data_IF_207273975836
#
_entry.id   IF_207273975836
#
_cell.length_a   1.000
_cell.length_b   1.000
_cell.length_c   1.000
_cell.angle_alpha   90.00
_cell.angle_beta   90.00
_cell.angle_gamma   90.00
#
_symmetry.space_group_name_H-M   'P 1'
#
loop_
_entity.id
_entity.type
_entity.pdbx_description
1 polymer ?
#
# COMPACT_ATOMS: atom_id res chain seq x y z
N UNK A 1 -14.18 13.05 -10.70
CA UNK A 1 -12.67 12.53 -10.13
C UNK A 1 -13.13 12.53 -8.83
N UNK A 2 -12.32 11.06 -8.79
CA UNK A 2 -12.41 10.29 -7.12
C UNK A 2 -11.43 10.72 -6.34
N UNK A 3 -12.03 11.43 -5.43
CA UNK A 3 -10.97 11.87 -4.35
C UNK A 3 -11.15 11.48 -3.22
N UNK A 4 -10.29 10.36 -2.66
CA UNK A 4 -10.11 10.03 -1.12
C UNK A 4 -9.40 10.82 -0.12
N UNK A 5 -10.26 11.07 0.84
CA UNK A 5 -9.91 12.17 1.94
C UNK A 5 -9.93 11.36 3.07
N UNK A 6 -8.86 11.48 4.26
CA UNK A 6 -9.02 11.26 5.61
C UNK A 6 -9.13 12.20 6.43
N UNK A 7 -10.48 12.70 7.25
CA UNK A 7 -10.02 14.12 7.80
C UNK A 7 -10.62 13.69 9.46
N UNK A 8 -9.21 13.96 9.87
CA UNK A 8 -9.57 14.12 11.85
C UNK A 8 -10.32 13.17 11.80
N UNK A 9 -8.91 12.17 11.63
CA UNK A 9 -9.23 10.45 12.08
C UNK A 9 -8.41 10.03 13.27
N UNK A 10 -8.80 9.89 14.50
CA UNK A 10 -8.42 9.33 15.67
C UNK A 10 -9.34 7.90 15.54
N UNK A 11 -7.83 7.30 16.50
CA UNK A 11 -7.96 5.77 16.55
C UNK A 11 -7.75 5.65 17.96
N UNK A 12 -8.08 4.89 18.99
CA UNK A 12 -7.70 4.57 20.38
C UNK A 12 -7.81 3.18 20.50
N UNK A 13 -6.42 2.03 20.80
CA UNK A 13 -7.19 0.76 21.73
C UNK A 13 -6.82 0.48 22.68
N UNK A 14 -8.04 -0.03 23.77
CA UNK A 14 -8.25 -0.34 24.80
C UNK A 14 -7.40 -1.90 25.33
N UNK A 15 -6.05 -1.15 26.09
CA UNK A 15 -5.35 -2.95 26.56
C UNK A 15 -5.84 -2.72 28.03
N UNK A 16 -5.65 -4.03 28.94
CA UNK A 16 -6.23 -4.49 29.61
C UNK A 16 -5.55 -3.68 31.13
N UNK A 17 -5.61 -2.44 31.01
CA UNK A 17 -5.72 -1.42 31.60
C UNK A 17 -4.98 0.03 31.87
N UNK A 18 -4.84 0.38 30.16
CA UNK A 18 -4.01 1.07 29.03
C UNK A 18 -4.83 1.73 28.22
N UNK A 19 -4.90 2.99 27.97
CA UNK A 19 -5.73 3.29 26.61
C UNK A 19 -4.51 3.25 25.66
N UNK A 20 -4.29 2.95 24.35
CA UNK A 20 -3.20 3.88 23.39
C UNK A 20 -3.98 4.35 22.09
N UNK A 21 -3.80 5.22 22.46
CA UNK A 21 -4.13 5.93 21.07
C UNK A 21 -3.04 6.16 20.30
N UNK A 22 -3.38 5.19 18.89
CA UNK A 22 -2.43 5.04 17.59
C UNK A 22 -2.41 5.96 16.83
N UNK A 23 -3.71 6.42 16.17
CA UNK A 23 -4.01 8.10 15.38
C UNK A 23 -4.52 8.89 16.23
N UNK A 24 -3.95 9.87 15.77
CA UNK A 24 -4.77 11.55 16.43
C UNK A 24 -4.83 12.64 15.58
N UNK A 25 -5.97 12.53 15.33
CA UNK A 25 -6.59 13.97 14.28
C UNK A 25 -6.15 13.61 12.76
N UNK A 26 -5.36 12.59 12.46
CA UNK A 26 -5.05 12.64 10.97
C UNK A 26 -5.75 13.14 9.61
N UNK A 27 -5.35 13.28 9.21
CA UNK A 27 -5.80 13.72 7.98
C UNK A 27 -5.22 14.02 6.77
N UNK A 28 -5.28 13.58 5.39
CA UNK A 28 -4.63 13.36 4.17
C UNK A 28 -5.78 13.25 3.10
N UNK A 29 -5.36 13.49 2.05
CA UNK A 29 -5.77 13.59 0.69
C UNK A 29 -5.10 12.78 -0.27
N UNK A 30 -5.89 12.04 -1.22
CA UNK A 30 -5.49 10.90 -2.25
C UNK A 30 -6.06 11.83 -3.37
N UNK A 31 -5.75 12.52 -4.71
CA UNK A 31 -6.22 12.44 -5.98
C UNK A 31 -6.27 11.46 -6.79
N UNK A 32 -7.77 11.50 -7.40
CA UNK A 32 -7.78 9.97 -8.76
C UNK A 32 -6.54 10.01 -9.41
N UNK A 33 -6.25 8.81 -9.54
CA UNK A 33 -4.82 8.42 -10.68
C UNK A 33 -3.47 8.89 -9.53
N UNK A 34 -3.31 9.12 -8.47
CA UNK A 34 -2.35 9.41 -7.72
C UNK A 34 -1.52 8.26 -7.46
N UNK A 35 -0.56 8.56 -7.14
CA UNK A 35 0.71 7.45 -6.61
C UNK A 35 1.01 8.10 -5.26
N UNK A 36 0.13 7.49 -3.90
CA UNK A 36 0.63 8.25 -2.86
C UNK A 36 1.35 7.33 -1.67
N UNK A 37 2.58 7.74 -1.40
CA UNK A 37 2.77 6.78 -0.44
C UNK A 37 3.19 7.65 1.08
N UNK A 38 3.23 6.58 2.15
CA UNK A 38 2.61 6.73 3.69
C UNK A 38 4.36 6.27 4.23
N UNK A 39 5.11 7.43 4.54
CA UNK A 39 6.31 6.70 5.37
C UNK A 39 6.26 7.35 6.89
N UNK A 40 6.96 6.66 8.01
CA UNK A 40 7.09 7.19 8.90
C UNK A 40 7.51 5.73 10.18
N UNK A 41 7.64 6.22 11.73
CA UNK A 41 8.11 5.06 11.92
C UNK A 41 7.50 3.57 12.04
N UNK A 42 8.21 2.55 12.64
CA UNK A 42 7.66 1.08 12.44
C UNK A 42 6.52 1.17 13.25
N UNK A 43 5.68 0.24 13.56
CA UNK A 43 4.43 0.51 14.60
C UNK A 43 3.76 1.82 14.84
N UNK A 44 4.01 3.01 14.26
CA UNK A 44 3.18 4.30 14.17
C UNK A 44 1.96 4.52 13.98
N UNK A 45 1.30 3.51 13.02
CA UNK A 45 -0.15 3.39 12.74
C UNK A 45 -0.57 3.30 11.22
N UNK A 46 0.44 3.07 10.44
CA UNK A 46 -0.04 2.93 9.13
C UNK A 46 -0.96 2.05 8.64
N UNK A 47 -0.52 0.26 8.98
CA UNK A 47 -1.56 -0.32 8.72
C UNK A 47 -2.67 -0.53 9.54
N UNK A 48 -3.08 0.71 10.58
CA UNK A 48 -4.63 0.77 11.06
C UNK A 48 -5.21 1.59 10.32
N UNK A 49 -3.73 2.64 9.90
CA UNK A 49 -5.12 4.08 9.00
C UNK A 49 -5.11 3.09 7.84
N UNK A 50 -4.76 2.30 7.25
CA UNK A 50 -5.10 1.23 5.81
C UNK A 50 -6.41 0.21 6.49
N UNK A 51 -6.77 -0.30 7.56
CA UNK A 51 -7.60 -1.13 8.38
C UNK A 51 -8.93 -0.04 8.50
N UNK A 52 -8.88 1.22 8.29
CA UNK A 52 -9.28 2.02 8.56
C UNK A 52 -10.25 2.69 7.16
N UNK A 53 -9.51 2.56 5.82
CA UNK A 53 -9.82 2.92 5.17
C UNK A 53 -10.22 2.09 3.94
N UNK A 54 -10.19 0.93 4.44
CA UNK A 54 -10.64 -0.52 3.60
C UNK A 54 -11.71 -0.77 4.27
N UNK A 55 -11.96 -0.26 5.42
CA UNK A 55 -13.56 -0.93 5.95
C UNK A 55 -13.26 -1.80 7.39
N UNK A 56 -11.89 -2.24 7.10
CA UNK A 56 -11.92 -3.55 8.26
C UNK A 56 -11.53 -2.88 9.67
N UNK A 57 -11.75 -1.32 10.10
CA UNK A 57 -11.67 -1.10 11.44
C UNK A 57 -12.72 0.04 11.58
N UNK A 58 -13.29 0.27 12.34
CA UNK A 58 -14.19 1.10 12.60
C UNK A 58 -13.98 2.16 13.29
N UNK A 59 -13.17 3.85 13.16
CA UNK A 59 -12.15 5.06 13.71
C UNK A 59 -12.91 5.39 15.31
N UNK A 60 -12.78 5.67 15.92
CA UNK A 60 -13.77 6.42 16.99
C UNK A 60 -13.95 7.71 16.89
N UNK A 61 -13.30 8.20 16.03
CA UNK A 61 -13.67 9.63 15.52
C UNK A 61 -12.80 9.96 14.11
N UNK A 62 -13.73 11.44 13.50
CA UNK A 62 -12.83 11.45 12.11
C UNK A 62 -13.83 10.98 10.99
N UNK A 63 -13.35 10.24 9.75
CA UNK A 63 -13.90 9.61 8.70
C UNK A 63 -13.02 9.66 7.09
N UNK A 64 -13.46 8.64 6.53
CA UNK A 64 -12.73 9.00 5.60
C UNK A 64 -14.06 9.28 4.49
N UNK A 65 -13.80 9.87 3.32
CA UNK A 65 -14.32 9.77 2.28
C UNK A 65 -14.43 10.07 1.55
N UNK A 66 -14.56 9.47 0.62
CA UNK A 66 -14.57 9.27 -1.23
C UNK A 66 -15.67 10.38 -1.78
N UNK A 67 -15.14 10.70 -3.11
CA UNK A 67 -15.88 12.29 -3.70
C UNK A 67 -17.05 13.25 -2.88
N UNK A 68 -16.27 13.55 -1.45
CA UNK A 68 -17.52 13.82 -0.60
C UNK A 68 -17.85 13.51 0.14
N UNK A 69 -18.17 12.15 -0.55
CA UNK A 69 -19.13 11.60 0.85
C UNK A 69 -18.52 10.80 1.55
N UNK A 70 -19.11 10.70 2.68
CA UNK A 70 -18.64 9.94 4.13
C UNK A 70 -18.63 8.49 3.38
N UNK A 71 -17.46 7.55 3.54
CA UNK A 71 -18.10 6.13 3.19
C UNK A 71 -18.19 5.27 4.42
N UNK A 72 -19.17 3.98 4.94
CA UNK A 72 -18.74 3.62 6.04
C UNK A 72 -18.48 2.43 5.77
N UNK A 73 -17.52 1.47 6.68
CA UNK A 73 -17.31 0.13 6.39
C UNK A 73 -16.61 -0.23 4.82
N UNK A 74 -16.38 -1.26 4.83
CA UNK A 74 -16.09 -1.69 3.49
C UNK A 74 -17.05 -1.65 2.46
N UNK A 75 -16.67 -0.48 1.34
CA UNK A 75 -17.51 -0.42 0.63
C UNK A 75 -17.11 -0.94 -0.84
N UNK A 76 -16.06 -1.75 -1.04
CA UNK A 76 -16.17 -2.70 -2.35
C UNK A 76 -14.81 -1.62 -3.04
N UNK A 77 -14.91 -0.55 -2.57
CA UNK A 77 -13.86 0.49 -3.54
C UNK A 77 -12.66 -0.26 -3.67
N UNK A 78 -12.15 -0.66 -2.46
CA UNK A 78 -10.59 -0.82 -1.84
C UNK A 78 -10.26 -2.12 -2.31
N UNK A 79 -9.00 -2.31 -3.42
CA UNK A 79 -8.74 -3.80 -2.75
C UNK A 79 -7.26 -3.89 -1.88
N UNK A 80 -7.51 -4.20 -1.46
CA UNK A 80 -5.81 -3.66 -0.18
C UNK A 80 -4.92 -5.73 -0.07
N UNK A 81 -4.09 -5.27 -0.16
CA UNK A 81 -2.70 -5.98 -0.34
C UNK A 81 -1.84 -5.90 1.67
N UNK A 82 -2.20 -6.81 2.44
CA UNK A 82 -1.70 -6.75 3.69
C UNK A 82 -0.15 -6.63 3.29
N UNK A 83 0.48 -6.35 4.35
CA UNK A 83 1.69 -6.75 4.77
C UNK A 83 2.00 -8.19 4.95
N UNK A 84 1.17 -9.24 5.57
CA UNK A 84 1.49 -10.51 5.43
C UNK A 84 0.43 -11.37 3.57
N UNK A 85 0.91 -11.76 3.18
CA UNK A 85 0.58 -12.69 2.05
C UNK A 85 -0.90 -12.85 2.09
N UNK A 86 -1.41 -13.40 3.28
CA UNK A 86 -2.52 -14.08 3.47
C UNK A 86 -3.10 -15.04 2.18
N UNK A 87 -2.17 -15.67 1.28
CA UNK A 87 -3.04 -16.60 0.71
C UNK A 87 -3.53 -18.07 1.39
N UNK A 88 -4.65 -18.61 0.55
CA UNK A 88 -5.21 -19.45 0.77
C UNK A 88 -4.41 -20.66 0.78
N UNK A 89 -4.12 -21.13 2.02
CA UNK A 89 -2.83 -22.56 2.02
C UNK A 89 -3.84 -23.73 1.17
N UNK A 90 -4.99 -23.86 0.80
CA UNK A 90 -5.84 -25.16 0.25
C UNK A 90 -5.86 -24.47 -1.41
N UNK A 91 -5.58 -23.45 -1.42
CA UNK A 91 -5.72 -23.19 -3.12
C UNK A 91 -4.19 -22.67 -3.94
N UNK A 92 -4.18 -23.33 -5.25
CA UNK A 92 -3.32 -23.13 -5.99
C UNK A 92 -2.96 -21.35 -6.66
N UNK A 93 -1.40 -21.16 -6.60
CA UNK A 93 -1.21 -20.03 -7.34
C UNK A 93 -2.30 -18.97 -8.16
N UNK A 94 -2.48 -20.01 -9.19
CA UNK A 94 -4.23 -19.68 -9.87
C UNK A 94 -5.51 -19.47 -9.10
N UNK A 95 -5.44 -20.18 -8.43
CA UNK A 95 -7.06 -20.22 -8.04
C UNK A 95 -6.89 -19.13 -6.66
N UNK A 96 -5.76 -18.85 -5.86
CA UNK A 96 -5.16 -17.49 -5.52
C UNK A 96 -5.94 -16.34 -6.07
N UNK A 97 -4.98 -15.64 -6.85
CA UNK A 97 -5.50 -14.85 -7.78
C UNK A 97 -6.45 -14.46 -8.35
N UNK A 98 -7.32 -15.80 -8.65
CA UNK A 98 -8.63 -15.72 -9.36
C UNK A 98 -9.92 -15.30 -8.29
N UNK A 99 -9.90 -15.03 -7.01
CA UNK A 99 -10.21 -14.78 -5.87
C UNK A 99 -11.43 -13.54 -5.96
N UNK A 100 -10.70 -12.95 -7.04
CA UNK A 100 -11.46 -11.22 -7.30
C UNK A 100 -12.95 -11.40 -7.82
N UNK A 101 -11.85 -12.23 -9.41
CA UNK A 101 -12.96 -12.26 -10.74
C UNK A 101 -13.90 -13.53 -10.30
N UNK A 102 -13.96 -14.74 -9.09
CA UNK A 102 -15.16 -15.74 -8.72
C UNK A 102 -15.39 -14.71 -7.92
N UNK A 103 -15.41 -14.03 -6.91
CA UNK A 103 -16.73 -13.16 -6.26
C UNK A 103 -17.20 -11.81 -6.88
N UNK A 104 -16.57 -11.46 -8.14
CA UNK A 104 -17.74 -10.47 -8.76
C UNK A 104 -18.16 -11.14 -9.95
N UNK A 105 -18.31 -12.47 -9.84
CA UNK A 105 -19.06 -13.10 -11.13
C UNK A 105 -17.90 -13.32 -12.27
N UNK A 106 -17.11 -12.67 -12.47
CA UNK A 106 -16.44 -12.93 -13.81
C UNK A 106 -15.97 -13.97 -14.93
N UNK A 107 -16.50 -13.67 -15.78
CA UNK A 107 -16.01 -15.08 -16.69
C UNK A 107 -14.65 -15.53 -16.83
N UNK A 108 -14.78 -16.43 -15.82
CA UNK A 108 -13.40 -17.36 -15.46
C UNK A 108 -12.36 -17.27 -16.54
N UNK A 109 -12.76 -17.88 -17.53
CA UNK A 109 -11.45 -17.85 -18.56
C UNK A 109 -11.03 -16.76 -19.06
N UNK A 110 -11.55 -15.97 -19.10
CA UNK A 110 -10.75 -14.69 -19.39
C UNK A 110 -9.84 -14.11 -18.78
N UNK A 111 -10.43 -14.08 -16.89
CA UNK A 111 -9.86 -13.98 -15.77
C UNK A 111 -8.57 -14.70 -15.68
N UNK A 112 -8.59 -16.38 -15.90
CA UNK A 112 -7.53 -16.81 -15.98
C UNK A 112 -6.19 -16.43 -17.01
N UNK A 113 -6.35 -16.02 -18.21
CA UNK A 113 -6.00 -15.83 -19.27
C UNK A 113 -4.99 -14.45 -18.57
N UNK A 114 -6.06 -13.60 -18.18
CA UNK A 114 -5.31 -12.52 -17.69
C UNK A 114 -4.15 -12.40 -16.54
N UNK A 115 -5.18 -13.12 -15.48
CA UNK A 115 -4.26 -13.69 -14.13
C UNK A 115 -2.79 -14.25 -14.80
N UNK A 116 -2.62 -15.72 -15.47
CA UNK A 116 -1.35 -16.05 -16.05
C UNK A 116 -0.43 -14.87 -16.66
N UNK A 117 -0.63 -14.17 -17.60
CA UNK A 117 -0.30 -12.98 -18.20
C UNK A 117 0.78 -12.32 -17.13
N UNK A 118 -0.16 -11.78 -15.94
CA UNK A 118 0.27 -10.77 -14.78
C UNK A 118 0.89 -11.75 -13.74
N UNK A 119 0.89 -12.87 -13.99
CA UNK A 119 1.43 -13.98 -12.82
C UNK A 119 3.16 -13.78 -14.10
N UNK A 120 2.92 -14.26 -15.04
CA UNK A 120 4.29 -14.53 -16.05
C UNK A 120 5.08 -13.06 -15.64
N UNK A 121 4.47 -12.13 -16.12
CA UNK A 121 5.42 -10.77 -16.06
C UNK A 121 5.67 -10.21 -14.53
N UNK A 122 5.10 -10.88 -13.31
CA UNK A 122 5.83 -11.13 -12.25
C UNK A 122 6.92 -12.08 -12.06
N UNK A 123 7.57 -12.81 -13.06
CA UNK A 123 8.57 -13.82 -12.93
C UNK A 123 7.88 -15.31 -12.71
N UNK A 124 6.52 -15.41 -12.63
CA UNK A 124 6.06 -16.83 -11.64
C UNK A 124 5.31 -17.97 -12.62
N UNK A 125 5.88 -17.70 -13.62
CA UNK A 125 5.92 -18.95 -14.90
C UNK A 125 5.74 -19.85 -14.30
N UNK A 126 5.10 -21.19 -14.74
CA UNK A 126 5.45 -22.70 -14.37
C UNK A 126 4.83 -22.84 -13.09
N UNK A 127 4.37 -21.57 -12.17
CA UNK A 127 3.86 -22.08 -10.81
C UNK A 127 2.27 -21.86 -10.42
N UNK A 128 1.55 -21.68 -11.48
CA UNK A 128 0.02 -21.66 -11.50
C UNK A 128 -0.57 -21.94 -10.93
N UNK A 129 0.24 -23.82 -10.52
CA UNK A 129 -0.63 -24.96 -9.96
C UNK A 129 -0.45 -25.31 -8.59
N UNK A 130 1.37 -24.60 -8.56
CA UNK A 130 1.33 -25.03 -7.27
C UNK A 130 0.85 -24.19 -5.93
N UNK A 131 1.14 -24.38 -4.45
CA UNK A 131 0.48 -24.23 -3.50
C UNK A 131 1.36 -23.51 -2.70
N UNK A 132 0.96 -22.45 -1.97
CA UNK A 132 1.71 -21.22 -1.31
C UNK A 132 2.84 -21.81 -0.40
N UNK A 133 2.37 -23.18 -0.07
CA UNK A 133 3.82 -23.46 1.37
C UNK A 133 5.00 -24.21 -0.11
N UNK A 134 5.09 -24.17 -1.65
CA UNK A 134 5.49 -24.38 -2.22
C UNK A 134 6.59 -23.54 -2.52
N UNK A 135 6.06 -21.93 -2.26
CA UNK A 135 6.85 -20.75 -3.04
C UNK A 135 7.62 -20.15 -1.66
N UNK A 136 8.56 -19.45 -2.11
CA UNK A 136 9.27 -19.20 -1.18
C UNK A 136 8.85 -17.46 -0.87
N UNK A 137 9.14 -16.62 0.03
CA UNK A 137 8.14 -15.54 0.95
C UNK A 137 8.26 -14.21 0.12
N UNK A 138 9.37 -14.04 -0.86
CA UNK A 138 9.19 -13.33 -1.92
C UNK A 138 8.05 -13.47 -3.27
N UNK A 139 8.41 -15.02 -3.34
CA UNK A 139 6.78 -15.61 -4.36
C UNK A 139 5.62 -15.31 -3.89
N UNK A 140 5.17 -15.53 -2.86
CA UNK A 140 4.06 -15.60 -2.08
C UNK A 140 3.44 -13.58 -2.00
N UNK A 141 4.53 -12.89 -1.78
CA UNK A 141 4.34 -11.82 -1.97
C UNK A 141 3.81 -11.28 -3.04
N UNK A 142 4.70 -11.48 -4.36
CA UNK A 142 4.33 -11.58 -5.79
C UNK A 142 2.63 -11.74 -5.67
N UNK A 143 2.56 -13.11 -5.80
CA UNK A 143 1.21 -14.03 -5.77
C UNK A 143 0.16 -12.85 -5.29
N UNK A 144 0.31 -12.30 -4.10
CA UNK A 144 -0.69 -11.48 -3.44
C UNK A 144 -0.52 -10.09 -3.77
N UNK A 145 0.51 -9.73 -4.69
CA UNK A 145 -0.41 -8.68 -5.43
C UNK A 145 -0.95 -8.82 -7.11
N UNK A 146 -0.65 -9.63 -6.99
CA UNK A 146 -1.12 -10.36 -8.42
C UNK A 146 -2.71 -10.48 -7.91
N UNK A 147 -2.93 -10.99 -6.91
CA UNK A 147 -4.21 -11.65 -6.95
C UNK A 147 -5.25 -9.88 -5.99
N UNK A 148 -4.05 -8.84 -5.58
CA UNK A 148 -5.03 -7.39 -5.42
C UNK A 148 -5.27 -6.73 -6.69
N UNK A 149 -4.26 -6.83 -7.64
CA UNK A 149 -4.26 -6.59 -8.97
C UNK A 149 -5.75 -6.78 -9.32
N UNK A 150 -5.99 -7.94 -9.61
CA UNK A 150 -7.26 -8.86 -10.25
C UNK A 150 -8.58 -8.63 -9.72
N UNK A 151 -8.72 -8.13 -7.84
CA UNK A 151 -10.01 -7.32 -7.74
C UNK A 151 -10.36 -6.28 -8.83
N UNK A 152 -9.41 -5.50 -9.59
CA UNK A 152 -9.62 -4.19 -10.26
C UNK A 152 -10.35 -3.20 -9.88
N UNK A 153 -10.10 -2.82 -8.70
CA UNK A 153 -10.87 -1.53 -7.97
C UNK A 153 -10.05 -0.88 -8.07
N UNK A 154 -10.71 0.39 -8.24
CA UNK A 154 -9.97 2.23 -8.41
C UNK A 154 -9.19 2.69 -7.31
N UNK A 155 -8.88 1.48 -6.11
CA UNK A 155 -8.41 2.57 -5.19
C UNK A 155 -7.43 0.90 -4.68
N UNK A 156 -5.96 1.26 -4.66
CA UNK A 156 -5.27 -0.22 -4.17
C UNK A 156 -4.72 0.38 -3.12
N UNK A 157 -4.82 -0.61 -2.45
CA UNK A 157 -4.10 0.13 -0.59
C UNK A 157 -2.93 -1.04 -0.64
N UNK A 158 -1.53 -0.76 -1.16
CA UNK A 158 -0.37 -1.87 -0.52
C UNK A 158 0.91 -1.47 0.55
N UNK A 159 0.70 -2.46 1.59
CA UNK A 159 1.45 -2.21 2.68
C UNK A 159 2.43 -3.12 2.71
N UNK A 160 3.44 -2.69 2.61
CA UNK A 160 4.80 -3.00 2.24
C UNK A 160 5.16 -4.33 1.00
N UNK A 161 4.44 -4.13 0.26
CA UNK A 161 4.21 -4.83 -1.06
C UNK A 161 5.57 -5.67 -1.32
N UNK A 162 7.10 -4.77 -1.04
CA UNK A 162 7.66 -5.76 -1.52
C UNK A 162 9.11 -5.76 -0.62
N UNK A 163 8.46 -5.85 0.92
CA UNK A 163 9.28 -6.22 1.64
C UNK A 163 10.00 -7.27 2.20
N UNK A 164 9.60 -8.31 1.46
CA UNK A 164 9.93 -9.93 1.45
C UNK A 164 10.92 -9.86 0.33
N UNK A 165 11.11 -8.95 -0.43
CA UNK A 165 12.20 -9.36 -1.88
C UNK A 165 13.19 -8.77 -1.69
N UNK A 166 14.25 -9.35 -2.16
CA UNK A 166 15.84 -9.12 -2.23
C UNK A 166 15.91 -7.47 -3.38
N UNK A 167 16.73 -6.94 -3.47
CA UNK A 167 17.03 -5.60 -3.75
C UNK A 167 17.20 -5.64 -5.63
N UNK A 168 17.35 -6.53 -5.88
CA UNK A 168 17.50 -6.43 -7.94
C UNK A 168 16.04 -7.10 -7.76
N UNK A 169 15.40 -8.27 -7.38
CA UNK A 169 13.65 -8.27 -7.46
C UNK A 169 12.73 -6.99 -7.32
N UNK A 170 13.14 -6.41 -6.35
CA UNK A 170 12.50 -5.33 -5.74
C UNK A 170 12.37 -4.38 -6.40
N UNK A 171 13.51 -3.77 -7.28
CA UNK A 171 13.89 -2.67 -8.67
C UNK A 171 12.76 -3.37 -9.82
N UNK A 172 12.96 -4.45 -10.11
CA UNK A 172 12.08 -5.04 -11.40
C UNK A 172 10.64 -5.19 -11.00
N UNK A 173 9.91 -5.31 -10.03
CA UNK A 173 8.63 -5.42 -9.44
C UNK A 173 8.33 -3.70 -9.35
N UNK A 174 9.06 -2.76 -8.73
CA UNK A 174 8.69 -1.56 -8.71
C UNK A 174 8.36 -0.84 -10.56
N UNK A 175 9.42 -1.37 -10.85
CA UNK A 175 9.58 -0.95 -12.48
C UNK A 175 8.00 -1.78 -12.98
N UNK A 176 7.41 -3.10 -13.06
CA UNK A 176 6.58 -3.71 -13.47
C UNK A 176 4.95 -2.95 -12.66
N UNK A 177 4.89 -2.69 -11.39
CA UNK A 177 3.78 -1.85 -10.86
C UNK A 177 3.84 -0.90 -11.37
N UNK A 178 4.86 -0.12 -11.80
CA UNK A 178 4.49 1.17 -12.42
C UNK A 178 4.16 1.19 -13.53
N UNK A 179 4.23 0.52 -14.67
CA UNK A 179 3.63 0.03 -15.94
C UNK A 179 2.66 -0.13 -16.03
N UNK A 180 2.21 -1.50 -14.70
CA UNK A 180 0.79 -1.62 -14.59
C UNK A 180 -0.08 -0.08 -14.16
N UNK A 181 0.11 0.54 -13.18
CA UNK A 181 -0.60 1.85 -13.12
C UNK A 181 -0.16 2.42 -13.81
N UNK A 182 0.55 2.78 -14.67
CA UNK A 182 0.60 3.81 -16.05
C UNK A 182 -0.43 3.47 -16.96
N UNK A 183 -1.00 2.01 -17.39
CA UNK A 183 -2.07 1.46 -18.10
C UNK A 183 -3.18 1.78 -17.09
N UNK A 184 -3.82 1.09 -15.76
CA UNK A 184 -4.94 1.82 -15.43
C UNK A 184 -4.95 2.48 -14.98
N UNK A 185 -4.17 3.51 -14.37
CA UNK A 185 -4.85 4.83 -13.84
C UNK A 185 -5.31 4.74 -12.63
N UNK A 186 -5.22 3.72 -11.76
CA UNK A 186 -5.45 3.71 -10.39
C UNK A 186 -5.16 4.36 -9.46
N UNK A 187 -5.67 4.80 -8.37
CA UNK A 187 -5.03 5.53 -7.25
C UNK A 187 -4.59 4.18 -6.17
N UNK A 188 -3.21 4.96 -5.95
CA UNK A 188 -2.66 4.00 -5.05
C UNK A 188 -2.06 4.28 -4.29
N UNK A 189 -1.96 3.96 -2.36
CA UNK A 189 -1.43 4.34 -1.48
C UNK A 189 -0.95 3.33 -1.11
N UNK A 190 0.44 3.33 -0.64
CA UNK A 190 1.46 2.84 -0.81
C UNK A 190 1.89 2.92 0.71
N UNK A 191 2.22 2.21 1.50
CA UNK A 191 2.85 1.91 2.75
C UNK A 191 4.51 1.30 2.67
N UNK A 192 5.36 1.87 2.87
CA UNK A 192 6.81 2.00 3.04
C UNK A 192 7.52 2.11 4.00
N UNK A 193 8.62 1.89 4.45
CA UNK A 193 9.69 1.91 4.81
C UNK A 193 11.04 2.65 4.49
N UNK A 194 10.82 2.34 2.98
CA UNK A 194 12.24 2.56 2.19
C UNK A 194 11.97 3.94 1.14
N UNK A 195 12.66 4.77 1.85
CA UNK A 195 12.59 6.16 1.18
C UNK A 195 12.65 6.34 -0.46
N UNK A 196 13.70 5.47 -0.58
CA UNK A 196 14.38 5.28 -2.30
C UNK A 196 12.99 4.91 -2.94
N UNK A 197 12.20 4.19 -2.22
CA UNK A 197 11.14 3.30 -2.93
C UNK A 197 10.00 4.40 -3.01
N UNK A 198 9.53 4.98 -1.89
CA UNK A 198 8.82 6.16 -2.04
C UNK A 198 9.30 7.61 -2.96
N UNK A 199 10.10 7.99 -3.33
CA UNK A 199 10.27 8.68 -4.07
C UNK A 199 10.47 8.35 -5.22
N UNK A 200 11.30 7.23 -5.82
CA UNK A 200 10.98 6.60 -7.16
C UNK A 200 9.63 6.13 -7.56
N UNK A 201 8.02 5.61 -6.84
CA UNK A 201 7.17 5.52 -7.23
C UNK A 201 6.12 6.74 -7.03
N UNK A 202 5.84 7.48 -5.98
CA UNK A 202 4.75 8.19 -5.71
C UNK A 202 4.70 9.73 -6.19
N UNK A 203 3.60 10.23 -6.53
CA UNK A 203 3.77 11.84 -6.87
C UNK A 203 3.65 12.48 -5.31
N UNK A 204 3.38 12.22 -4.39
CA UNK A 204 3.04 12.91 -2.99
C UNK A 204 3.47 11.95 -1.70
N UNK A 205 4.36 12.22 -0.85
CA UNK A 205 4.64 11.17 0.02
C UNK A 205 4.14 12.16 1.00
N UNK A 206 3.40 11.63 2.02
CA UNK A 206 2.98 11.95 3.54
C UNK A 206 3.78 10.97 4.64
N UNK A 207 4.63 11.93 5.26
CA UNK A 207 5.50 11.48 6.58
C UNK A 207 4.62 11.68 7.92
N UNK A 208 4.32 10.68 8.71
CA UNK A 208 3.73 10.32 9.79
C UNK A 208 4.52 10.31 10.96
N UNK A 209 4.00 10.78 12.25
CA UNK A 209 5.41 10.90 13.05
C UNK A 209 5.12 9.68 13.75
N UNK A 210 5.82 9.32 15.08
CA UNK A 210 5.56 8.22 15.79
C UNK A 210 4.35 8.26 16.99
N UNK A 211 3.67 7.30 17.23
CA UNK A 211 2.76 7.05 18.01
C UNK A 211 2.31 8.08 18.76
N UNK A 212 1.35 9.02 19.27
CA UNK A 212 0.39 8.66 18.56
C UNK A 212 0.26 9.27 17.21
N UNK A 213 -0.22 8.34 15.62
CA UNK A 213 0.54 9.14 14.96
C UNK A 213 -0.47 10.35 13.98
N UNK A 214 0.16 11.41 13.60
CA UNK A 214 -0.45 12.73 12.99
C UNK A 214 0.22 12.90 11.81
N UNK A 215 -0.01 13.79 10.76
CA UNK A 215 0.84 14.24 9.43
C UNK A 215 1.71 15.15 9.73
N UNK A 216 3.42 14.91 9.82
CA UNK A 216 4.40 15.78 10.11
C UNK A 216 4.54 16.44 8.79
N UNK A 217 4.78 16.07 7.64
CA UNK A 217 4.86 16.83 6.16
C UNK A 217 4.36 15.84 5.10
N UNK A 218 4.00 16.83 4.04
CA UNK A 218 3.50 16.38 2.89
C UNK A 218 4.43 16.43 1.45
N UNK A 219 5.12 15.82 1.40
CA UNK A 219 6.19 16.32 -0.14
C UNK A 219 5.86 16.00 -1.23
N UNK A 220 5.46 16.67 -2.25
CA UNK A 220 5.01 16.39 -3.51
C UNK A 220 7.00 16.08 -4.15
N UNK A 221 6.50 14.70 -4.86
CA UNK A 221 7.86 14.50 -6.03
C UNK A 221 7.07 14.99 -7.66
N UNK A 222 7.80 16.02 -7.67
CA UNK A 222 6.78 16.84 -9.26
C UNK A 222 7.88 16.11 -10.83
N UNK A 223 8.69 15.09 -10.82
CA UNK A 223 9.62 14.86 -11.13
C UNK A 223 8.37 13.53 -12.02
N UNK A 224 8.87 13.62 -13.43
CA UNK A 224 8.28 12.53 -14.52
C UNK A 224 8.96 11.27 -14.09
N UNK A 225 8.03 10.23 -14.58
CA UNK A 225 8.37 8.63 -14.12
C UNK A 225 9.23 8.68 -15.83
N UNK A 226 9.87 7.37 -16.06
CA UNK A 226 10.37 6.74 -14.79
C UNK A 226 11.80 7.41 -14.18
N UNK A 227 12.12 7.19 -13.23
CA UNK A 227 12.55 8.11 -11.91
C UNK A 227 14.23 7.21 -11.36
N UNK A 228 15.49 8.10 -11.57
CA UNK A 228 16.77 7.64 -11.10
C UNK A 228 16.96 7.80 -9.86
N UNK A 229 17.43 7.01 -9.34
CA UNK A 229 17.41 7.61 -7.94
C UNK A 229 18.79 8.61 -7.62
N UNK A 230 19.72 8.29 -8.81
CA UNK A 230 21.01 9.32 -8.92
C UNK A 230 20.94 10.84 -9.84
N UNK A 231 19.60 10.58 -9.74
CA UNK A 231 19.12 12.45 -10.02
C UNK A 231 19.32 13.52 -9.11
N UNK A 232 19.83 14.13 -9.39
CA UNK A 232 19.96 15.33 -8.57
C UNK A 232 18.72 15.71 -7.78
N UNK A 233 17.96 16.33 -8.48
CA UNK A 233 16.68 16.16 -7.97
C UNK A 233 15.91 15.61 -6.95
N UNK A 234 15.77 14.06 -7.23
CA UNK A 234 15.65 12.97 -6.35
C UNK A 234 16.98 12.98 -4.86
N UNK A 235 18.04 13.00 -5.18
CA UNK A 235 18.90 13.30 -4.04
C UNK A 235 18.47 14.57 -2.87
N UNK A 236 18.44 15.87 -3.52
CA UNK A 236 17.51 16.28 -2.75
C UNK A 236 16.30 16.30 -1.98
N UNK A 237 15.52 15.78 -2.36
CA UNK A 237 14.24 15.56 -2.03
C UNK A 237 14.64 14.37 -0.93
N UNK A 238 15.64 13.37 -1.25
CA UNK A 238 15.84 11.92 -0.29
C UNK A 238 15.99 13.00 0.97
N UNK A 239 17.42 13.87 0.70
CA UNK A 239 17.83 14.55 1.73
C UNK A 239 16.79 15.21 2.75
N UNK A 240 16.15 16.18 2.31
CA UNK A 240 14.61 16.61 2.87
C UNK A 240 14.39 15.76 3.19
N UNK A 241 13.65 14.63 2.69
CA UNK A 241 12.94 13.49 3.31
C UNK A 241 13.27 12.99 4.85
N UNK A 242 14.93 12.51 4.40
CA UNK A 242 15.52 11.85 5.74
C UNK A 242 16.06 13.14 6.86
N UNK A 243 15.68 14.21 6.80
CA UNK A 243 16.02 15.02 7.71
C UNK A 243 14.58 15.14 8.83
N UNK A 244 13.57 15.28 8.04
CA UNK A 244 12.15 14.91 8.67
C UNK A 244 12.34 13.70 9.35
N UNK A 245 12.13 12.80 8.81
CA UNK A 245 12.36 11.20 9.21
C UNK A 245 13.68 11.12 10.56
N UNK A 246 14.60 11.50 10.77
CA UNK A 246 15.67 11.50 11.68
C UNK A 246 14.80 12.05 12.61
N UNK A 247 14.05 13.34 13.19
CA UNK A 247 13.16 14.03 13.73
C UNK A 247 12.47 13.14 14.48
N UNK A 248 11.77 12.05 13.68
CA UNK A 248 10.78 11.52 14.34
C UNK A 248 11.51 9.93 15.01
N UNK A 249 12.05 9.61 14.12
CA UNK A 249 13.13 8.53 14.77
C UNK A 249 14.44 8.85 16.27
N UNK A 250 14.76 9.66 17.06
CA UNK A 250 15.13 10.06 17.79
C UNK A 250 14.39 10.51 19.35
N UNK A 251 12.81 11.20 18.85
CA UNK A 251 11.81 10.87 19.79
C UNK A 251 11.23 9.50 19.99
N UNK A 252 11.64 8.65 19.61
CA UNK A 252 11.12 7.15 19.24
C UNK A 252 12.48 6.32 20.58
N UNK A 253 13.59 6.84 20.30
CA UNK A 253 14.51 6.04 21.18
C UNK A 253 14.70 7.03 22.37
N UNK A 254 14.06 8.01 22.69
CA UNK A 254 14.13 9.13 23.50
C UNK A 254 13.00 8.70 24.72
N UNK A 255 11.71 7.99 24.03
CA UNK A 255 10.74 7.60 24.90
C UNK A 255 10.62 6.12 24.92
N UNK A 256 11.77 5.31 25.55
CA UNK A 256 11.97 4.02 26.32
C UNK A 256 12.88 3.72 26.97
#
# INVERSE_FOLDING_TARGET
MSRLEVKNLTQTFDQKNTSLRVLDGLNLSVDDGEFVALLGPSGCGKSTLFNIISGLLVPDTGGIYLNGERIYGNTGDFAYMQQKDLLLPWRTVIRNVLVGPEIHNEPLDTAKMEAQQRLAQLGLSGFENSYPMQLSGGMRQRVALVRTLMFRKRILLLDEPFGALDAMTRTVMQSILLDIWAEDKQTVLLITHDVEEALLLADKIYVLTARPATQKAEILVPLPRPRNITDVPLIRLKKELLAVLQVEMSTVFDAG
#
